data_IF_625361669254
#
_entry.id   IF_625361669254
#
_cell.length_a   1.000
_cell.length_b   1.000
_cell.length_c   1.000
_cell.angle_alpha   90.00
_cell.angle_beta   90.00
_cell.angle_gamma   90.00
#
_symmetry.space_group_name_H-M   'P 1'
#
loop_
_entity.id
_entity.type
_entity.pdbx_description
1 polymer ?
#
# COMPACT_ATOMS: atom_id res chain seq x y z
N UNK A 1 -2.81 -1.93 -30.39
CA UNK A 1 -2.63 -1.47 -29.03
C UNK A 1 -3.09 -3.06 -28.32
N UNK A 2 -2.07 -3.04 -27.56
CA UNK A 2 -2.05 -4.32 -26.64
C UNK A 2 -2.83 -3.93 -25.44
N UNK A 3 -3.47 -5.02 -24.78
CA UNK A 3 -3.95 -4.39 -23.35
C UNK A 3 -2.92 -4.01 -22.15
N UNK A 4 -1.58 -4.56 -22.18
CA UNK A 4 -0.54 -3.55 -21.45
C UNK A 4 -0.16 -2.36 -22.12
N UNK A 5 -0.65 -1.17 -23.63
CA UNK A 5 -0.36 -0.06 -23.64
C UNK A 5 -1.72 0.41 -23.26
N UNK A 6 -2.93 -0.11 -23.08
CA UNK A 6 -4.05 0.29 -22.52
C UNK A 6 -4.16 0.73 -21.02
N UNK A 7 -3.32 -0.47 -20.32
CA UNK A 7 -3.47 -0.29 -18.60
C UNK A 7 -2.30 1.09 -18.50
N UNK A 8 -1.28 0.97 -19.16
CA UNK A 8 -0.09 2.06 -19.12
C UNK A 8 -1.00 3.27 -19.54
N UNK A 9 -1.59 3.30 -20.50
CA UNK A 9 -2.66 4.54 -21.09
C UNK A 9 -3.49 5.22 -19.92
N UNK A 10 -4.05 3.96 -18.86
CA UNK A 10 -5.02 4.52 -17.94
C UNK A 10 -4.50 4.69 -16.81
N UNK A 11 -3.24 4.30 -16.31
CA UNK A 11 -2.53 4.44 -15.60
C UNK A 11 -1.48 5.79 -15.24
N UNK A 12 -1.13 5.88 -16.43
CA UNK A 12 0.20 6.50 -16.81
C UNK A 12 0.82 7.76 -18.46
N UNK A 13 -0.78 7.65 -18.70
CA UNK A 13 -1.84 8.77 -19.46
C UNK A 13 -0.71 8.63 -21.37
N UNK A 14 0.99 8.26 -21.32
CA UNK A 14 1.50 8.37 -22.69
C UNK A 14 2.81 8.15 -22.48
N UNK A 15 3.39 7.51 -23.20
CA UNK A 15 4.83 7.52 -23.81
C UNK A 15 5.80 8.49 -23.21
N UNK A 16 5.23 9.80 -23.56
CA UNK A 16 5.68 11.38 -23.20
C UNK A 16 5.88 11.54 -21.31
N UNK A 17 5.27 10.85 -20.60
CA UNK A 17 5.11 10.74 -19.27
C UNK A 17 5.64 9.96 -18.97
N UNK A 18 6.12 8.77 -19.26
CA UNK A 18 7.06 7.72 -18.64
C UNK A 18 8.77 8.19 -19.31
N UNK A 19 8.56 8.98 -20.42
CA UNK A 19 9.80 9.74 -21.20
C UNK A 19 10.13 11.08 -20.21
N UNK A 20 9.66 12.08 -19.59
CA UNK A 20 9.90 13.05 -18.52
C UNK A 20 9.99 12.54 -17.31
N UNK A 21 8.89 11.10 -16.99
CA UNK A 21 9.61 10.31 -15.42
C UNK A 21 11.01 9.87 -15.66
N UNK A 22 11.44 9.46 -16.63
CA UNK A 22 12.81 9.14 -16.95
C UNK A 22 13.82 10.28 -16.63
N UNK A 23 13.34 11.40 -17.29
CA UNK A 23 14.58 12.93 -17.20
C UNK A 23 14.32 13.01 -15.97
N UNK A 24 13.06 13.51 -15.25
CA UNK A 24 13.49 13.50 -14.42
C UNK A 24 14.64 12.70 -13.13
N UNK A 25 13.98 11.73 -13.05
CA UNK A 25 15.00 10.55 -12.61
C UNK A 25 16.36 11.35 -12.94
N UNK A 26 17.08 10.89 -14.19
CA UNK A 26 18.28 11.55 -14.38
C UNK A 26 18.74 12.67 -13.35
N UNK A 27 17.88 13.84 -14.05
CA UNK A 27 18.19 15.28 -12.81
C UNK A 27 18.08 14.85 -11.82
N UNK A 28 17.41 14.70 -10.77
CA UNK A 28 17.59 14.04 -9.43
C UNK A 28 18.54 13.16 -9.27
N UNK A 29 19.12 12.46 -9.89
CA UNK A 29 20.53 11.73 -9.67
C UNK A 29 21.65 12.61 -9.54
N UNK A 30 21.89 13.37 -10.79
CA UNK A 30 22.71 14.67 -11.24
C UNK A 30 22.48 15.99 -10.57
N UNK A 31 21.16 15.74 -8.99
CA UNK A 31 21.55 17.21 -8.51
C UNK A 31 22.75 17.58 -7.69
N UNK A 32 22.96 18.51 -8.10
CA UNK A 32 24.15 19.58 -7.46
C UNK A 32 24.39 19.49 -5.95
N UNK A 33 23.37 19.60 -5.15
CA UNK A 33 23.46 19.82 -3.99
C UNK A 33 23.89 18.88 -3.17
N UNK A 34 24.00 17.52 -3.31
CA UNK A 34 24.44 16.35 -2.59
C UNK A 34 23.40 15.55 -1.99
N UNK A 35 23.99 14.52 -1.34
CA UNK A 35 22.69 13.71 -1.21
C UNK A 35 21.57 14.33 -0.04
N UNK A 36 22.38 14.80 1.10
CA UNK A 36 21.80 15.25 2.16
C UNK A 36 20.65 16.55 1.94
N UNK A 37 21.20 17.25 0.79
CA UNK A 37 20.07 18.22 0.52
C UNK A 37 19.16 17.71 -0.50
N UNK A 38 19.55 16.30 -1.25
CA UNK A 38 18.40 16.21 -2.31
C UNK A 38 17.26 15.39 -1.48
N UNK A 39 17.79 14.91 -0.63
CA UNK A 39 16.60 14.68 0.35
C UNK A 39 15.64 15.57 1.26
N UNK A 40 16.53 16.55 1.35
CA UNK A 40 15.31 17.79 2.11
C UNK A 40 14.70 18.01 0.86
N UNK A 41 15.47 18.38 -0.54
CA UNK A 41 14.35 18.83 -1.78
C UNK A 41 13.59 17.93 -2.30
N UNK A 42 13.28 16.28 -1.75
CA UNK A 42 12.72 15.61 -2.41
C UNK A 42 11.28 16.11 -3.43
N UNK A 43 10.99 16.77 -2.58
CA UNK A 43 9.18 17.15 -3.57
C UNK A 43 9.36 17.55 -4.92
N UNK A 44 10.67 18.35 -5.18
CA UNK A 44 11.49 19.14 -6.46
C UNK A 44 11.40 17.57 -7.39
N UNK A 45 11.44 16.15 -7.09
CA UNK A 45 11.51 15.64 -7.89
C UNK A 45 10.53 14.60 -8.04
N UNK A 46 9.20 14.95 -7.44
CA UNK A 46 8.13 13.93 -6.93
C UNK A 46 7.30 14.18 -8.15
N UNK A 47 6.88 13.26 -9.04
CA UNK A 47 5.71 13.07 -9.89
C UNK A 47 4.60 13.32 -8.76
N UNK A 48 3.25 14.16 -9.70
CA UNK A 48 1.94 14.21 -9.58
C UNK A 48 1.07 13.05 -9.09
N UNK A 49 1.78 11.79 -9.72
CA UNK A 49 0.94 10.83 -9.33
C UNK A 49 1.16 10.29 -7.63
N UNK A 50 2.66 10.94 -7.47
CA UNK A 50 2.84 10.38 -6.14
C UNK A 50 2.26 11.44 -4.61
N UNK A 51 2.24 12.54 -5.24
CA UNK A 51 1.54 13.65 -4.68
C UNK A 51 0.03 13.23 -4.17
N UNK A 52 -1.17 13.07 -5.23
CA UNK A 52 -1.94 12.47 -4.77
C UNK A 52 -2.17 11.40 -3.42
N UNK A 53 -1.59 10.06 -4.37
CA UNK A 53 -1.14 8.99 -3.48
C UNK A 53 -0.82 9.37 -1.79
N UNK A 54 0.14 10.46 -1.62
CA UNK A 54 -0.05 10.92 -0.39
C UNK A 54 -1.26 11.82 0.27
N UNK A 55 -1.57 12.31 -0.71
CA UNK A 55 -2.91 13.17 -0.63
C UNK A 55 -4.24 12.28 0.35
N UNK A 56 -4.19 10.89 -0.62
CA UNK A 56 -5.22 9.96 -0.34
C UNK A 56 -5.42 9.35 1.44
N UNK A 57 -3.96 9.33 1.43
CA UNK A 57 -3.42 8.28 2.38
C UNK A 57 -3.24 9.17 3.68
N UNK A 58 -3.05 10.70 3.63
CA UNK A 58 -3.81 11.50 4.26
C UNK A 58 -4.80 11.56 4.65
N UNK A 59 -5.93 11.88 4.02
CA UNK A 59 -7.16 12.02 3.94
C UNK A 59 -7.29 10.50 4.92
N UNK A 60 -7.21 9.55 4.90
CA UNK A 60 -7.74 8.20 5.13
C UNK A 60 -7.07 8.68 6.63
N UNK A 61 -5.93 8.32 6.78
CA UNK A 61 -5.24 8.53 8.35
C UNK A 61 -5.79 9.36 9.05
N UNK A 62 -6.27 10.86 8.79
CA UNK A 62 -6.99 11.93 9.65
C UNK A 62 -8.25 11.26 10.38
N UNK A 63 -8.93 10.13 9.10
CA UNK A 63 -10.25 9.53 9.57
C UNK A 63 -9.57 8.29 10.92
N UNK A 64 -8.50 7.70 10.67
CA UNK A 64 -8.00 6.38 11.34
C UNK A 64 -7.65 7.21 12.54
N UNK A 65 -7.45 8.39 13.30
CA UNK A 65 -6.55 8.80 14.30
C UNK A 65 -7.60 8.34 15.10
N UNK A 66 -8.98 8.64 15.67
CA UNK A 66 -9.77 7.94 16.47
C UNK A 66 -9.61 6.60 17.19
N UNK A 67 -9.64 5.91 15.84
CA UNK A 67 -9.64 3.98 15.78
C UNK A 67 -8.71 3.70 16.40
N UNK A 68 -8.71 3.09 17.74
CA UNK A 68 -7.19 2.49 17.82
C UNK A 68 -7.10 1.25 17.40
N UNK A 69 -5.70 0.13 17.29
CA UNK A 69 -4.64 -0.47 16.30
C UNK A 69 -3.84 -0.47 15.87
N UNK A 70 -3.51 -1.05 15.01
CA UNK A 70 -2.45 -0.97 13.90
C UNK A 70 -2.97 -0.64 12.71
N UNK A 71 -2.10 -0.74 11.69
CA UNK A 71 -2.11 -0.04 10.18
C UNK A 71 -1.28 -1.25 9.34
N UNK A 72 -2.50 -1.65 8.36
CA UNK A 72 -1.81 -2.69 7.69
C UNK A 72 -1.50 -2.34 6.59
N UNK A 73 -0.60 -2.88 5.99
CA UNK A 73 -0.34 -2.57 4.14
C UNK A 73 -0.09 -4.30 3.36
N UNK A 74 -0.80 -4.46 2.48
CA UNK A 74 -0.96 -5.88 1.99
C UNK A 74 -0.46 -5.26 0.51
N UNK A 75 0.98 -6.08 0.00
CA UNK A 75 1.22 -5.70 -1.09
C UNK A 75 2.01 -4.49 -0.99
N UNK A 76 3.47 -4.20 -0.46
CA UNK A 76 4.55 -3.40 0.01
C UNK A 76 5.29 -3.09 -1.16
N UNK A 77 5.63 -3.69 -2.13
CA UNK A 77 6.22 -4.17 -3.37
C UNK A 77 8.02 -2.90 -2.96
N UNK A 78 8.23 -2.03 -3.35
CA UNK A 78 8.98 -0.97 -3.29
C UNK A 78 8.66 0.08 -2.00
N UNK A 79 7.91 -0.19 -1.06
CA UNK A 79 7.45 -0.09 -0.11
C UNK A 79 7.41 2.05 0.27
N UNK A 80 6.35 2.42 -1.01
CA UNK A 80 5.95 3.77 -1.30
C UNK A 80 5.36 3.71 -0.02
N UNK A 81 4.00 3.23 -0.53
CA UNK A 81 2.85 3.58 0.23
C UNK A 81 3.28 3.20 2.14
N UNK A 82 4.15 1.72 2.23
CA UNK A 82 4.36 2.26 3.44
C UNK A 82 5.14 2.84 4.61
N UNK A 83 5.87 3.84 3.79
CA UNK A 83 6.75 4.92 3.97
C UNK A 83 6.06 6.31 4.34
N UNK A 84 4.82 6.56 3.25
CA UNK A 84 4.09 7.58 3.55
C UNK A 84 3.40 7.00 5.03
N UNK A 85 2.82 6.10 5.16
CA UNK A 85 1.42 5.74 6.46
C UNK A 85 2.64 6.04 7.46
N UNK A 86 4.08 5.30 7.72
CA UNK A 86 4.68 5.19 8.45
C UNK A 86 5.33 7.18 8.66
N UNK A 87 5.18 7.89 7.82
CA UNK A 87 5.46 9.18 7.42
C UNK A 87 4.28 9.63 8.66
N UNK A 88 3.39 9.32 7.73
CA UNK A 88 1.82 10.21 8.61
C UNK A 88 1.44 9.97 10.28
N UNK A 89 2.02 8.63 10.80
CA UNK A 89 2.07 8.43 11.91
C UNK A 89 2.88 9.20 12.66
N UNK A 90 3.94 9.65 12.24
CA UNK A 90 5.10 10.44 13.10
C UNK A 90 4.10 11.73 12.98
N UNK A 91 3.63 12.14 11.99
CA UNK A 91 3.10 13.12 11.85
C UNK A 91 2.09 13.62 12.70
N UNK A 92 0.74 12.80 13.03
CA UNK A 92 -0.48 12.58 13.16
C UNK A 92 -0.14 12.44 14.95
N UNK A 93 0.44 11.06 14.91
CA UNK A 93 0.64 10.71 16.17
C UNK A 93 2.26 9.99 16.66
N UNK A 94 2.68 11.59 16.92
CA UNK A 94 4.43 11.37 17.59
C UNK A 94 4.65 10.63 18.65
N UNK A 95 3.26 10.73 19.72
CA UNK A 95 3.62 9.73 20.88
C UNK A 95 3.04 8.70 20.95
N UNK A 96 2.28 7.82 20.33
CA UNK A 96 1.46 6.79 20.09
C UNK A 96 2.47 5.91 19.95
N UNK A 97 3.11 5.12 21.03
CA UNK A 97 4.18 4.18 20.16
C UNK A 97 3.38 2.48 19.88
N UNK A 98 1.77 2.71 20.38
CA UNK A 98 1.51 1.10 20.26
C UNK A 98 0.31 1.16 18.90
N UNK A 99 0.65 2.36 17.90
CA UNK A 99 0.28 2.41 16.63
C UNK A 99 1.69 2.03 15.65
N UNK A 100 1.52 0.40 15.32
CA UNK A 100 2.76 0.17 14.60
C UNK A 100 1.99 0.18 13.06
N UNK A 101 2.86 0.32 12.12
CA UNK A 101 2.66 0.36 10.60
C UNK A 101 3.66 -1.16 9.98
N UNK A 102 2.10 -2.21 10.04
CA UNK A 102 2.39 -3.26 9.11
C UNK A 102 2.57 -3.91 7.56
N UNK A 103 3.67 -4.00 7.14
CA UNK A 103 3.68 -4.38 5.77
C UNK A 103 3.68 -5.86 5.27
N UNK A 104 3.12 -6.05 4.96
CA UNK A 104 3.20 -7.76 4.31
C UNK A 104 3.36 -8.17 2.67
N UNK A 105 4.11 -8.47 2.41
CA UNK A 105 4.57 -8.76 0.72
C UNK A 105 5.80 -9.97 0.60
N UNK A 106 5.72 -10.67 -0.45
CA UNK A 106 6.06 -11.54 -0.97
C UNK A 106 7.72 -11.26 -1.09
N UNK A 107 7.87 -10.34 -1.84
CA UNK A 107 9.48 -9.49 -2.32
C UNK A 107 9.83 -10.72 -3.63
N UNK A 108 9.00 -11.24 -4.16
CA UNK A 108 9.01 -12.04 -4.90
C UNK A 108 8.19 -12.20 -5.95
N UNK A 109 7.38 -11.23 -5.74
CA UNK A 109 6.08 -11.10 -6.88
C UNK A 109 4.92 -11.91 -6.62
N UNK A 110 3.85 -12.26 -7.15
CA UNK A 110 2.65 -13.20 -7.38
C UNK A 110 2.69 -14.70 -7.26
N UNK A 111 2.57 -14.90 -6.36
CA UNK A 111 2.70 -16.26 -5.69
C UNK A 111 2.35 -17.14 -6.32
N UNK A 112 1.18 -16.68 -7.17
CA UNK A 112 0.18 -17.96 -8.19
C UNK A 112 -0.67 -16.98 -8.68
N UNK A 113 -1.76 -17.36 -9.87
CA UNK A 113 -2.78 -16.46 -9.99
C UNK A 113 -3.65 -17.37 -10.80
N UNK A 114 -4.90 -17.22 -10.22
CA UNK A 114 -6.57 -17.94 -10.18
C UNK A 114 -7.29 -16.86 -11.66
N UNK A 115 -8.30 -18.07 -11.88
CA UNK A 115 -8.96 -17.46 -13.40
C UNK A 115 -9.62 -15.62 -12.50
N UNK A 116 -10.31 -15.66 -11.35
CA UNK A 116 -10.53 -14.57 -11.16
C UNK A 116 -9.14 -13.08 -11.05
N UNK A 117 -7.99 -13.45 -11.45
CA UNK A 117 -7.40 -12.19 -11.73
C UNK A 117 -7.49 -11.82 -12.88
N UNK A 118 -7.91 -12.29 -13.73
CA UNK A 118 -7.68 -12.18 -15.46
C UNK A 118 -6.67 -12.79 -16.11
N UNK A 119 -6.66 -12.14 -17.51
CA UNK A 119 -5.08 -12.78 -18.19
C UNK A 119 -4.25 -11.53 -18.96
N UNK A 120 -4.10 -10.59 -17.89
CA UNK A 120 -3.13 -9.42 -17.87
C UNK A 120 -1.54 -10.12 -18.33
N UNK A 121 -0.42 -9.67 -19.00
CA UNK A 121 0.86 -10.03 -19.19
C UNK A 121 1.54 -10.04 -17.80
N UNK A 122 1.32 -9.05 -17.17
CA UNK A 122 2.00 -8.42 -15.83
C UNK A 122 1.25 -10.03 -14.71
N UNK A 123 -0.28 -10.18 -14.64
CA UNK A 123 -0.97 -11.05 -13.80
C UNK A 123 -0.28 -12.36 -13.98
N UNK A 124 1.23 -12.77 -13.70
CA UNK A 124 1.59 -14.21 -13.63
C UNK A 124 2.35 -14.37 -12.57
N UNK A 125 2.80 -15.60 -12.31
CA UNK A 125 3.78 -15.85 -11.37
C UNK A 125 4.99 -15.61 -11.49
N UNK A 126 5.40 -14.78 -10.23
CA UNK A 126 6.73 -13.38 -10.32
C UNK A 126 6.40 -12.23 -10.84
N UNK A 127 5.06 -12.12 -11.15
CA UNK A 127 4.74 -10.50 -11.89
C UNK A 127 5.06 -9.60 -11.17
N UNK A 128 5.08 -8.45 -10.64
CA UNK A 128 5.75 -6.92 -9.81
C UNK A 128 7.00 -7.62 -8.97
N UNK A 129 7.96 -8.35 -9.41
CA UNK A 129 8.80 -8.88 -8.17
C UNK A 129 9.62 -7.53 -7.78
N UNK A 130 9.96 -7.95 -6.65
CA UNK A 130 11.73 -6.87 -6.32
C UNK A 130 12.80 -7.21 -6.58
N UNK A 131 13.73 -6.56 -6.34
CA UNK A 131 15.08 -7.28 -6.60
C UNK A 131 16.06 -8.07 -5.33
N UNK A 132 16.66 -9.38 -5.25
CA UNK A 132 16.81 -9.73 -4.23
C UNK A 132 17.86 -9.43 -3.29
N UNK A 133 16.69 -9.51 -1.99
CA UNK A 133 17.35 -8.68 -0.56
C UNK A 133 16.82 -7.48 -0.38
N UNK A 134 15.99 -6.83 -1.29
CA UNK A 134 15.13 -5.91 -1.11
C UNK A 134 14.44 -5.21 -0.03
N UNK A 135 13.90 -6.56 0.67
CA UNK A 135 12.84 -6.31 2.30
C UNK A 135 14.02 -6.27 3.19
N UNK A 136 15.51 -6.49 2.87
CA UNK A 136 16.43 -6.04 4.17
C UNK A 136 16.85 -4.66 4.00
N UNK A 137 16.78 -3.76 2.93
CA UNK A 137 17.22 -2.83 2.20
C UNK A 137 15.70 -1.99 2.67
N UNK A 138 14.67 -2.71 2.41
CA UNK A 138 13.51 -1.66 3.19
C UNK A 138 13.57 -1.54 4.64
N UNK A 139 13.75 -2.06 5.48
CA UNK A 139 13.86 -2.28 6.86
C UNK A 139 14.86 -1.63 7.41
N UNK A 140 16.12 -1.52 6.52
CA UNK A 140 17.07 -0.80 7.05
C UNK A 140 16.33 1.08 6.84
N UNK A 141 16.18 1.42 5.55
CA UNK A 141 15.42 2.65 5.46
C UNK A 141 14.32 2.92 6.30
N UNK A 142 13.32 2.43 6.88
CA UNK A 142 12.38 2.51 7.69
C UNK A 142 13.07 2.84 9.14
N UNK A 143 13.91 1.68 9.35
CA UNK A 143 14.88 1.92 10.65
C UNK A 143 15.04 3.30 10.42
N UNK A 144 16.00 4.10 9.75
CA UNK A 144 16.64 5.01 10.09
C UNK A 144 15.29 6.32 10.01
N UNK A 145 14.09 6.24 9.12
CA UNK A 145 13.61 7.15 9.56
C UNK A 145 12.74 7.28 11.14
N UNK A 146 12.75 5.83 11.91
CA UNK A 146 12.55 5.98 12.73
C UNK A 146 13.43 6.64 13.78
N UNK A 147 14.11 6.69 13.23
CA UNK A 147 15.61 7.52 14.49
C UNK A 147 15.24 9.02 14.43
N UNK A 148 14.42 9.35 13.23
CA UNK A 148 14.07 10.66 12.81
C UNK A 148 12.45 11.10 13.56
N UNK A 149 12.33 10.14 14.30
CA UNK A 149 10.63 10.25 14.80
C UNK A 149 11.23 10.11 16.71
N UNK A 150 10.17 11.05 17.72
CA UNK A 150 9.89 10.51 18.88
C UNK A 150 9.88 9.05 19.15
N UNK A 151 10.12 8.94 20.64
CA UNK A 151 10.69 7.50 20.93
C UNK A 151 11.15 6.35 20.15
N UNK A 152 11.92 7.01 19.56
CA UNK A 152 13.03 5.76 18.34
C UNK A 152 13.42 4.50 18.69
N UNK A 153 13.88 4.67 20.17
CA UNK A 153 14.19 3.11 20.94
C UNK A 153 12.71 2.16 20.34
N UNK A 154 11.43 2.71 20.53
CA UNK A 154 10.50 1.65 20.00
C UNK A 154 10.01 1.24 18.72
N UNK A 155 10.20 -0.29 18.57
CA UNK A 155 9.95 0.01 16.80
C UNK A 155 8.50 0.03 17.19
N UNK A 156 8.08 0.65 15.68
CA UNK A 156 6.76 1.01 15.41
C UNK A 156 6.48 0.56 14.01
N UNK A 157 7.07 0.30 13.35
CA UNK A 157 7.28 -0.62 11.84
C UNK A 157 7.57 -2.42 12.07
N UNK A 158 7.08 -3.04 10.93
CA UNK A 158 7.11 -4.40 10.76
C UNK A 158 6.98 -4.91 9.28
N UNK A 159 8.20 -5.37 8.97
CA UNK A 159 8.18 -5.76 7.04
C UNK A 159 8.22 -6.76 7.16
N UNK A 160 6.69 -7.81 6.87
CA UNK A 160 6.76 -9.40 7.35
C UNK A 160 7.33 -9.62 5.84
N UNK A 161 7.86 -10.48 5.44
CA UNK A 161 8.06 -11.48 4.17
C UNK A 161 7.50 -12.60 3.87
N UNK A 162 7.04 -12.84 2.91
CA UNK A 162 6.25 -14.07 2.81
C UNK A 162 4.77 -14.26 2.37
N UNK A 163 4.06 -15.07 1.82
CA UNK A 163 2.45 -14.87 1.06
C UNK A 163 1.97 -14.39 2.46
N UNK A 164 0.98 -13.35 2.47
CA UNK A 164 0.00 -12.26 3.24
C UNK A 164 -1.11 -13.44 3.74
N UNK A 165 -1.64 -14.04 3.34
CA UNK A 165 -2.44 -14.86 4.08
C UNK A 165 -1.95 -15.75 4.91
N UNK A 166 -0.70 -16.19 4.60
CA UNK A 166 0.05 -17.01 5.67
C UNK A 166 0.88 -16.16 6.61
N UNK A 167 1.53 -15.49 6.70
CA UNK A 167 1.98 -14.51 7.61
C UNK A 167 1.17 -13.81 8.53
N UNK A 168 -0.32 -13.43 7.47
CA UNK A 168 -1.31 -12.62 8.86
C UNK A 168 -1.84 -13.52 9.41
N UNK A 169 -2.78 -14.56 9.17
CA UNK A 169 -2.52 -15.96 9.93
C UNK A 169 -1.41 -15.90 11.31
N UNK A 170 -0.51 -15.85 11.33
CA UNK A 170 0.67 -16.25 12.28
C UNK A 170 0.59 -14.94 12.97
N UNK A 171 0.69 -13.68 12.57
CA UNK A 171 1.42 -12.57 13.07
C UNK A 171 -0.32 -12.46 13.87
N UNK A 172 -1.42 -12.43 13.71
CA UNK A 172 -2.87 -12.39 14.08
C UNK A 172 -2.74 -14.06 15.47
N UNK A 173 -2.00 -15.05 15.40
CA UNK A 173 -1.99 -15.90 16.34
C UNK A 173 -0.92 -15.75 17.57
N UNK A 174 0.03 -15.07 17.10
CA UNK A 174 1.17 -14.55 17.59
C UNK A 174 0.58 -13.25 18.83
N UNK A 175 -0.34 -12.70 18.58
CA UNK A 175 -0.83 -11.03 18.86
C UNK A 175 -1.95 -11.04 18.42
N UNK A 176 -3.16 -11.83 19.70
CA UNK A 176 -4.28 -12.09 19.77
C UNK A 176 -5.00 -10.37 19.92
N UNK A 177 -4.12 -10.09 20.49
CA UNK A 177 -4.66 -8.49 21.06
C UNK A 177 -4.84 -7.74 20.02
N UNK A 178 -4.28 -7.79 18.68
CA UNK A 178 -4.83 -7.22 17.55
C UNK A 178 -6.02 -6.21 17.12
N UNK A 179 -5.75 -5.04 17.38
CA UNK A 179 -7.24 -4.59 16.98
C UNK A 179 -6.36 -3.66 15.60
N UNK A 180 -7.71 -3.64 13.91
CA UNK A 180 -6.97 -3.19 13.08
C UNK A 180 -7.46 -2.10 12.50
N UNK A 181 -7.12 -0.77 13.00
CA UNK A 181 -7.72 0.55 12.57
C UNK A 181 -7.76 1.04 11.38
N UNK A 182 -6.39 0.32 10.17
CA UNK A 182 -6.68 0.58 8.67
C UNK A 182 -6.05 -0.84 8.26
N UNK A 183 -6.51 -1.03 7.08
CA UNK A 183 -6.30 -2.39 6.48
C UNK A 183 -5.95 -1.90 4.82
N UNK A 184 -5.18 -1.43 4.07
CA UNK A 184 -4.78 -1.16 2.65
C UNK A 184 -4.32 -2.44 1.73
N UNK A 185 -4.96 -2.54 0.91
CA UNK A 185 -4.93 -3.74 -0.06
C UNK A 185 -4.35 -3.46 -1.09
N UNK A 186 -3.30 -3.72 -1.82
CA UNK A 186 -2.61 -3.75 -2.97
C UNK A 186 -1.74 -4.71 -3.63
N UNK A 187 -2.44 -6.09 -3.81
CA UNK A 187 -2.25 -7.26 -3.85
C UNK A 187 -2.74 -7.47 -5.45
N UNK A 188 -3.78 -6.87 -5.86
CA UNK A 188 -4.06 -6.89 -7.08
C UNK A 188 -4.76 -8.37 -7.22
N UNK A 189 -4.32 -9.20 -6.61
CA UNK A 189 -4.85 -10.73 -6.67
C UNK A 189 -6.27 -11.22 -5.92
N UNK A 190 -7.24 -12.18 -6.33
CA UNK A 190 -8.17 -12.62 -5.68
C UNK A 190 -7.78 -13.27 -4.44
N UNK A 191 -6.76 -14.38 -4.72
CA UNK A 191 -6.92 -15.63 -3.29
C UNK A 191 -6.54 -14.61 -2.06
N UNK A 192 -5.23 -14.00 -2.36
CA UNK A 192 -4.56 -13.58 -1.07
C UNK A 192 -4.99 -12.22 -0.74
N UNK A 193 -6.12 -11.33 -1.48
CA UNK A 193 -7.12 -10.35 -0.83
C UNK A 193 -8.26 -11.27 -0.21
N UNK A 194 -9.04 -12.30 -0.64
CA UNK A 194 -10.21 -12.91 0.00
C UNK A 194 -9.59 -13.56 0.94
N UNK A 195 -8.54 -14.00 1.15
CA UNK A 195 -7.63 -14.77 2.57
C UNK A 195 -7.77 -13.59 3.72
N UNK A 196 -7.11 -12.99 3.33
CA UNK A 196 -6.37 -11.59 4.08
C UNK A 196 -7.62 -11.02 4.67
N UNK A 197 -8.84 -10.80 3.98
CA UNK A 197 -10.06 -10.21 4.45
C UNK A 197 -10.94 -10.98 5.40
N UNK A 198 -10.86 -12.37 4.95
CA UNK A 198 -11.69 -13.57 6.21
C UNK A 198 -10.97 -12.88 7.15
N UNK A 199 -9.56 -13.52 7.31
CA UNK A 199 -8.68 -13.44 8.42
C UNK A 199 -8.64 -11.86 9.38
N UNK A 200 -9.34 -11.03 8.83
CA UNK A 200 -9.07 -9.80 9.43
C UNK A 200 -10.49 -9.24 10.07
N UNK A 201 -11.47 -9.73 9.45
CA UNK A 201 -12.88 -9.79 9.81
C UNK A 201 -13.05 -9.23 11.48
N UNK A 202 -12.46 -10.43 12.30
CA UNK A 202 -12.16 -10.64 14.07
C UNK A 202 -11.75 -9.49 14.28
N UNK A 203 -10.82 -9.17 14.05
CA UNK A 203 -9.67 -8.11 14.62
C UNK A 203 -10.28 -6.89 13.68
N UNK A 204 -11.38 -6.23 13.04
CA UNK A 204 -12.11 -4.84 12.50
C UNK A 204 -12.89 -4.47 13.94
N UNK A 205 -13.15 -3.11 14.14
CA UNK A 205 -14.21 -2.75 14.66
C UNK A 205 -14.93 -1.93 14.25
N UNK A 206 -16.15 -1.06 14.42
CA UNK A 206 -16.68 -0.06 13.82
C UNK A 206 -15.57 1.46 13.31
N UNK A 207 -15.98 1.74 12.71
CA UNK A 207 -15.26 2.93 12.08
C UNK A 207 -13.79 2.23 11.12
N UNK A 208 -13.26 0.83 11.58
CA UNK A 208 -11.89 0.78 10.92
C UNK A 208 -12.54 0.83 9.51
N UNK A 209 -11.00 1.00 8.78
CA UNK A 209 -11.13 1.22 7.28
C UNK A 209 -10.49 0.34 6.72
N UNK A 210 -10.92 -0.17 5.56
CA UNK A 210 -10.60 -1.28 4.64
C UNK A 210 -10.37 -0.07 3.35
N UNK A 211 -8.55 -0.31 2.57
CA UNK A 211 -8.44 0.84 1.41
C UNK A 211 -8.26 -0.39 0.69
N UNK A 212 -8.42 -0.36 -0.90
CA UNK A 212 -7.89 -0.76 -1.83
C UNK A 212 -7.90 -0.01 -3.12
N UNK A 213 -6.94 -0.74 -3.80
CA UNK A 213 -5.87 0.10 -4.99
C UNK A 213 -6.77 -0.37 -6.27
N UNK A 214 -7.45 -1.55 -6.50
CA UNK A 214 -7.66 -2.26 -8.11
C UNK A 214 -8.91 -1.97 -7.64
N UNK A 215 -9.87 -1.72 -7.13
CA UNK A 215 -11.55 -1.61 -7.28
C UNK A 215 -11.93 -1.22 -8.51
N UNK A 216 -12.80 -2.09 -9.05
CA UNK A 216 -13.39 -1.98 -10.41
C UNK A 216 -12.05 -1.47 -11.72
N UNK A 217 -11.11 -2.20 -11.20
CA UNK A 217 -10.22 -2.62 -12.46
C UNK A 217 -10.65 -3.74 -13.28
N UNK A 218 -10.52 -3.07 -14.32
CA UNK A 218 -10.29 -4.54 -15.44
C UNK A 218 -9.31 -5.19 -15.78
N UNK A 219 -8.43 -4.73 -15.73
CA UNK A 219 -6.79 -5.42 -15.60
C UNK A 219 -6.74 -6.22 -14.82
N UNK A 220 -7.49 -6.07 -13.43
CA UNK A 220 -6.92 -6.45 -12.22
C UNK A 220 -8.49 -6.87 -11.35
N UNK A 221 -8.97 -7.63 -11.95
CA UNK A 221 -10.72 -8.02 -11.72
C UNK A 221 -10.38 -8.35 -10.11
N UNK A 222 -9.26 -9.43 -9.88
CA UNK A 222 -9.31 -10.08 -8.83
C UNK A 222 -9.70 -9.63 -7.28
N UNK A 223 -9.14 -8.37 -6.98
CA UNK A 223 -9.60 -7.92 -5.99
C UNK A 223 -10.63 -6.92 -5.61
N UNK A 224 -11.89 -6.41 -6.92
CA UNK A 224 -13.01 -6.70 -7.26
C UNK A 224 -13.72 -8.04 -6.38
N UNK A 225 -13.33 -9.19 -6.75
CA UNK A 225 -14.27 -10.19 -6.95
C UNK A 225 -14.14 -10.64 -5.72
N UNK A 226 -12.88 -10.77 -4.82
CA UNK A 226 -12.42 -10.93 -3.66
C UNK A 226 -13.81 -10.09 -2.26
N UNK A 227 -13.41 -8.64 -2.75
CA UNK A 227 -14.86 -7.65 -1.85
C UNK A 227 -16.06 -8.39 -2.07
N UNK A 228 -16.55 -8.45 -3.17
CA UNK A 228 -17.92 -8.73 -3.84
C UNK A 228 -18.16 -9.72 -2.79
N UNK A 229 -17.38 -10.93 -2.99
CA UNK A 229 -17.87 -12.24 -2.21
C UNK A 229 -17.84 -12.34 -0.85
N UNK A 230 -16.42 -11.86 0.24
CA UNK A 230 -16.34 -11.79 1.73
C UNK A 230 -17.22 -10.68 2.31
N UNK A 231 -17.30 -9.31 1.75
CA UNK A 231 -17.89 -7.96 2.13
C UNK A 231 -19.27 -8.11 1.35
N UNK A 232 -19.62 -8.11 0.39
CA UNK A 232 -21.22 -8.04 -0.06
C UNK A 232 -21.24 -6.70 -1.08
N UNK A 233 -21.04 -5.92 -1.88
CA UNK A 233 -21.04 -4.79 -2.48
C UNK A 233 -22.62 -4.25 -2.17
N UNK A 234 -23.58 -4.59 -2.34
CA UNK A 234 -24.84 -4.20 -1.73
C UNK A 234 -25.18 -4.00 -0.05
N UNK A 235 -24.15 -4.53 0.72
CA UNK A 235 -23.97 -4.19 2.13
C UNK A 235 -22.72 -3.17 2.32
N UNK A 236 -21.99 -2.48 1.86
CA UNK A 236 -21.29 -1.22 1.77
C UNK A 236 -20.97 -0.74 1.04
N UNK A 237 -20.64 0.37 1.79
CA UNK A 237 -20.27 2.10 1.39
C UNK A 237 -19.19 2.28 0.62
N UNK A 238 -18.79 2.01 -0.32
CA UNK A 238 -17.13 2.37 -0.68
C UNK A 238 -17.21 4.13 -1.45
N UNK A 239 -16.25 4.10 -1.06
CA UNK A 239 -16.15 5.66 -1.43
C UNK A 239 -14.83 5.57 -1.84
N UNK A 240 -14.27 7.10 -2.62
CA UNK A 240 -13.39 7.83 -2.94
C UNK A 240 -12.99 9.16 -2.38
N UNK A 241 -11.44 9.65 -2.06
CA UNK A 241 -11.52 10.77 -1.18
C UNK A 241 -11.92 11.76 -2.60
N UNK A 242 -12.35 13.17 -1.93
CA UNK A 242 -12.62 14.02 -2.65
C UNK A 242 -11.64 14.90 -3.65
N UNK A 243 -12.03 15.44 -5.10
CA UNK A 243 -10.70 15.58 -5.94
C UNK A 243 -9.77 14.59 -6.51
N UNK A 244 -10.12 12.93 -5.99
CA UNK A 244 -9.41 11.70 -6.87
C UNK A 244 -10.06 11.55 -8.13
N UNK A 245 -9.25 11.79 -9.23
CA UNK A 245 -10.11 10.69 -10.19
C UNK A 245 -9.84 9.35 -10.45
N UNK A 246 -10.84 9.04 -11.05
CA UNK A 246 -10.57 7.97 -12.23
C UNK A 246 -8.89 7.13 -11.36
N UNK A 247 -8.60 5.88 -11.60
CA UNK A 247 -7.46 5.11 -11.49
C UNK A 247 -7.12 5.57 -9.56
N UNK A 248 -7.75 6.06 -9.03
CA UNK A 248 -7.17 6.02 -7.10
C UNK A 248 -7.98 5.16 -6.85
N UNK A 249 -7.45 4.58 -5.69
CA UNK A 249 -7.82 3.94 -4.01
C UNK A 249 -9.48 4.28 -3.85
N UNK A 250 -10.39 3.27 -3.42
CA UNK A 250 -11.29 3.46 -2.97
C UNK A 250 -11.13 2.64 -1.58
N UNK A 251 -12.03 3.26 -0.89
CA UNK A 251 -12.32 3.29 0.95
C UNK A 251 -13.67 2.87 1.11
N UNK A 252 -13.73 1.79 2.38
CA UNK A 252 -14.91 1.67 3.61
C UNK A 252 -14.56 1.82 4.65
N UNK A 253 -15.57 2.29 5.14
CA UNK A 253 -15.39 2.24 6.55
C UNK A 253 -16.92 1.00 7.50
N UNK A 254 -15.84 0.46 8.18
CA UNK A 254 -16.79 -0.51 8.85
C UNK A 254 -17.68 -0.37 10.22
N UNK A 255 -19.23 -0.15 9.18
CA UNK A 255 -20.25 0.27 10.36
C UNK A 255 -20.50 -0.98 11.77
#
# INVERSE_FOLDING_TARGET
MNRQDAWILNMRASKDLEEAEGRLAELSAAFPGGGQERLHQSPLFMPPHVLRRISFFTEIYQKVLPIPGVVMEFGVWFGRDLAILDGLRTLYEPLNYSRKILGFDTFTGFPGIQAQDGDNEIARTGGLDTVAGYDEYLRRVLAEREQMAPYQHIRKFEVIKGDASETLAAYLAANPQTIVAFAYFDMDLYEPTKRCLELLKPHLTKGSILGFDELNCAEFPGETVAVREVLGLDRIALRRPAGTGPGMPSYLEVE
#
